data_IF_082499717925
#
_entry.id   IF_082499717925
#
_cell.length_a   1.000
_cell.length_b   1.000
_cell.length_c   1.000
_cell.angle_alpha   90.00
_cell.angle_beta   90.00
_cell.angle_gamma   90.00
#
_symmetry.space_group_name_H-M   'P 1'
#
loop_
_entity.id
_entity.type
_entity.pdbx_description
1 polymer ?
#
# COMPACT_ATOMS: atom_id res chain seq x y z
N UNK A 1 7.84 38.60 -0.38
CA UNK A 1 6.41 38.34 -0.13
C UNK A 1 5.14 38.21 -0.67
N UNK A 2 5.39 38.21 -1.98
CA UNK A 2 4.52 37.58 -2.72
C UNK A 2 3.92 36.06 -2.55
N UNK A 3 5.65 35.04 -2.09
CA UNK A 3 5.43 33.88 -2.13
C UNK A 3 4.47 33.30 -0.94
N UNK A 4 5.27 34.23 0.47
CA UNK A 4 4.21 33.90 1.79
C UNK A 4 2.38 34.65 1.27
N UNK A 5 2.42 35.44 1.12
CA UNK A 5 1.06 35.34 0.57
C UNK A 5 -0.50 34.37 -0.45
N UNK A 6 0.37 33.74 -1.11
CA UNK A 6 0.39 32.37 -1.87
C UNK A 6 0.33 31.49 -1.12
N UNK A 7 1.09 31.14 -0.22
CA UNK A 7 1.36 29.85 0.32
C UNK A 7 -0.19 30.22 1.45
N UNK A 8 -0.08 31.53 2.20
CA UNK A 8 -1.40 31.84 3.09
C UNK A 8 -2.56 31.47 2.84
N UNK A 9 -2.94 32.47 1.29
CA UNK A 9 -4.24 31.86 0.60
C UNK A 9 -4.21 30.43 -0.01
N UNK A 10 -3.28 29.35 0.08
CA UNK A 10 -3.18 28.04 -0.13
C UNK A 10 -3.92 27.55 0.48
N UNK A 11 -3.03 27.41 1.80
CA UNK A 11 -3.61 26.88 3.54
C UNK A 11 -4.91 27.37 3.95
N UNK A 12 -5.59 28.72 3.32
CA UNK A 12 -6.76 29.26 4.29
C UNK A 12 -7.93 28.30 3.02
N UNK A 13 -7.33 28.46 1.64
CA UNK A 13 -8.30 27.93 1.01
C UNK A 13 -8.68 25.69 1.45
N UNK A 14 -7.38 25.61 1.46
CA UNK A 14 -7.30 23.68 1.61
C UNK A 14 -8.45 23.92 2.85
N UNK A 15 -8.06 24.86 4.11
CA UNK A 15 -9.12 24.71 5.07
C UNK A 15 -10.17 24.93 5.12
N UNK A 16 -10.80 25.48 3.98
CA UNK A 16 -12.12 26.10 3.83
C UNK A 16 -12.49 24.60 2.98
N UNK A 17 -11.49 24.21 2.11
CA UNK A 17 -12.47 23.31 1.11
C UNK A 17 -12.31 21.79 1.26
N UNK A 18 -11.23 21.24 2.07
CA UNK A 18 -11.11 20.29 2.82
C UNK A 18 -11.82 19.70 3.80
N UNK A 19 -12.56 18.70 3.91
CA UNK A 19 -13.44 18.07 4.74
C UNK A 19 -12.83 17.46 5.81
N UNK A 20 -13.36 17.28 7.02
CA UNK A 20 -12.59 16.78 8.16
C UNK A 20 -11.53 15.33 8.31
N UNK A 21 -12.11 14.25 7.21
CA UNK A 21 -11.70 13.35 7.00
C UNK A 21 -11.26 12.88 6.59
N UNK A 22 -10.56 13.79 5.58
CA UNK A 22 -9.75 13.95 4.55
C UNK A 22 -8.71 14.85 5.24
N UNK A 23 -8.63 15.57 5.99
CA UNK A 23 -7.55 15.96 6.87
C UNK A 23 -7.02 15.05 7.81
N UNK A 24 -7.73 14.29 8.39
CA UNK A 24 -6.96 13.05 9.30
C UNK A 24 -6.15 12.16 8.41
N UNK A 25 -6.38 11.96 7.08
CA UNK A 25 -5.41 10.98 5.96
C UNK A 25 -4.33 11.85 5.71
N UNK A 26 -4.63 12.88 5.54
CA UNK A 26 -3.46 13.91 5.53
C UNK A 26 -2.51 14.31 6.06
N UNK A 27 -2.81 14.39 7.34
CA UNK A 27 -2.21 14.67 8.42
C UNK A 27 -1.44 13.29 8.96
N UNK A 28 -1.99 11.58 8.84
CA UNK A 28 -1.58 10.20 8.68
C UNK A 28 0.06 11.04 7.39
N UNK A 29 -0.50 10.62 6.25
CA UNK A 29 0.06 11.05 5.27
C UNK A 29 1.72 12.10 5.57
N UNK A 30 1.83 13.08 6.33
CA UNK A 30 2.63 14.11 6.71
C UNK A 30 3.43 13.12 7.66
N UNK A 31 2.49 12.57 9.04
CA UNK A 31 3.49 11.62 10.14
C UNK A 31 4.33 10.71 9.11
N UNK A 32 3.96 10.04 8.26
CA UNK A 32 4.36 8.80 7.89
C UNK A 32 5.96 9.73 6.96
N UNK A 33 5.23 10.17 6.59
CA UNK A 33 6.63 11.76 5.60
C UNK A 33 7.96 12.03 6.63
N UNK A 34 7.49 12.55 7.59
CA UNK A 34 8.57 12.57 8.56
C UNK A 34 9.38 11.64 9.12
N UNK A 35 8.39 10.27 9.21
CA UNK A 35 9.44 9.14 9.50
C UNK A 35 9.80 8.49 8.89
N UNK A 36 9.84 8.68 7.65
CA UNK A 36 10.51 8.40 6.71
C UNK A 36 11.65 9.20 6.36
N UNK A 37 11.57 10.61 6.50
CA UNK A 37 12.84 11.23 6.54
C UNK A 37 13.76 11.57 7.82
N UNK A 38 13.24 11.02 8.73
CA UNK A 38 13.87 10.74 10.34
C UNK A 38 14.78 9.85 9.88
N UNK A 39 14.47 8.40 9.47
CA UNK A 39 14.54 7.22 8.83
C UNK A 39 15.84 7.24 7.77
N UNK A 40 16.01 8.33 6.84
CA UNK A 40 16.61 8.50 6.35
C UNK A 40 17.75 9.41 6.56
N UNK A 41 17.57 10.23 7.32
CA UNK A 41 18.37 10.81 7.94
C UNK A 41 19.10 10.24 9.05
N UNK A 42 18.98 9.38 9.72
CA UNK A 42 19.34 8.27 10.63
C UNK A 42 20.68 7.51 9.82
N UNK A 43 19.84 6.95 8.45
CA UNK A 43 20.92 6.09 7.95
C UNK A 43 22.07 6.67 7.50
N UNK A 44 22.06 7.83 7.21
CA UNK A 44 22.84 9.22 6.50
C UNK A 44 23.64 9.38 8.11
N UNK A 45 23.79 9.31 9.04
CA UNK A 45 24.54 9.97 9.97
C UNK A 45 25.19 8.75 10.84
N UNK A 46 24.20 7.86 11.04
CA UNK A 46 24.80 6.60 11.59
C UNK A 46 25.73 5.52 10.93
N UNK A 47 24.93 5.56 9.94
CA UNK A 47 25.49 4.34 8.67
C UNK A 47 23.81 3.36 8.15
N UNK A 48 24.84 2.36 7.17
CA UNK A 48 23.40 1.51 6.83
C UNK A 48 23.53 0.33 7.61
N UNK A 49 24.07 -0.15 8.32
CA UNK A 49 23.78 -1.94 9.56
C UNK A 49 22.73 -1.78 10.40
N UNK A 50 22.59 -2.33 10.76
CA UNK A 50 22.03 -3.75 9.21
C UNK A 50 20.65 -3.20 8.48
N UNK A 51 21.47 -3.36 7.09
CA UNK A 51 20.96 -2.39 5.75
C UNK A 51 19.16 -3.10 5.53
N UNK A 52 18.95 -4.00 5.74
CA UNK A 52 17.39 -4.80 5.60
C UNK A 52 16.61 -4.39 6.36
N UNK A 53 17.15 -4.24 7.96
CA UNK A 53 16.15 -3.45 8.63
C UNK A 53 16.00 -2.17 8.45
N UNK A 54 16.80 -0.92 8.13
CA UNK A 54 16.43 0.24 7.48
C UNK A 54 15.85 -0.28 6.24
N UNK A 55 16.15 -0.67 5.33
CA UNK A 55 15.21 -0.89 3.85
C UNK A 55 13.95 -1.31 4.17
N UNK A 56 13.73 -2.39 4.63
CA UNK A 56 12.54 -2.58 5.14
C UNK A 56 11.30 -1.36 6.03
N UNK A 57 12.10 -1.03 7.07
CA UNK A 57 11.76 0.23 7.44
C UNK A 57 11.11 1.70 6.62
N UNK A 58 12.09 1.97 5.78
CA UNK A 58 11.94 2.67 4.61
C UNK A 58 10.95 2.32 3.43
N UNK A 59 11.03 0.96 3.20
CA UNK A 59 9.83 0.61 2.45
C UNK A 59 8.66 0.49 2.99
N UNK A 60 8.01 0.41 3.99
CA UNK A 60 7.03 0.86 5.14
C UNK A 60 6.68 1.99 4.79
N UNK A 61 7.16 2.83 4.97
CA UNK A 61 7.32 4.39 4.55
C UNK A 61 6.40 4.90 3.74
N UNK A 62 7.40 4.19 2.75
CA UNK A 62 6.80 4.52 1.37
C UNK A 62 5.63 4.24 0.69
N UNK A 63 5.33 2.75 1.00
CA UNK A 63 4.45 2.20 0.69
C UNK A 63 2.99 2.85 1.69
N UNK A 64 3.44 2.75 2.55
CA UNK A 64 2.19 3.37 3.44
C UNK A 64 1.68 4.73 3.27
N UNK A 65 2.56 5.48 2.58
CA UNK A 65 1.98 6.89 1.88
C UNK A 65 1.18 6.89 0.22
N UNK A 66 2.21 5.93 -0.41
CA UNK A 66 1.31 5.70 -1.46
C UNK A 66 -0.42 4.51 -1.34
N UNK A 67 -0.47 4.09 -0.16
CA UNK A 67 -1.64 3.22 0.43
C UNK A 67 -2.72 4.35 0.74
N UNK A 68 -2.00 5.36 1.48
CA UNK A 68 -2.92 6.62 1.88
C UNK A 68 -3.35 7.84 0.76
N UNK A 69 -1.75 7.87 0.29
CA UNK A 69 -2.93 8.75 -0.81
C UNK A 69 -3.77 8.09 -2.13
N UNK A 70 -3.85 6.10 -2.50
CA UNK A 70 -5.19 5.85 -2.59
C UNK A 70 -5.99 6.01 -2.54
N UNK A 71 -6.07 5.96 -1.02
CA UNK A 71 -7.15 6.08 -0.15
C UNK A 71 -7.86 7.44 -0.60
N UNK A 72 -7.07 8.43 0.15
CA UNK A 72 -7.36 9.62 -0.39
C UNK A 72 -7.89 10.36 -1.30
N UNK A 73 -7.47 9.87 -2.33
CA UNK A 73 -8.04 9.90 -3.86
C UNK A 73 -9.59 9.31 -4.08
N UNK A 74 -9.66 7.63 -3.35
CA UNK A 74 -10.71 7.09 -3.73
C UNK A 74 -12.03 7.57 -2.42
N UNK A 75 -11.23 8.09 -1.75
CA UNK A 75 -12.66 8.80 -0.51
C UNK A 75 -12.98 10.02 -0.82
N UNK A 76 -12.05 11.11 -1.52
CA UNK A 76 -12.73 12.27 -1.78
C UNK A 76 -13.71 12.33 -2.74
N UNK A 77 -14.59 13.09 -2.29
CA UNK A 77 -16.18 13.35 -2.83
C UNK A 77 -15.95 14.27 -4.36
N UNK A 78 -14.95 14.70 -4.83
CA UNK A 78 -15.02 15.07 -6.34
C UNK A 78 -14.31 14.29 -7.33
N UNK A 79 -14.14 12.88 -6.51
CA UNK A 79 -13.35 11.86 -7.54
C UNK A 79 -14.43 10.94 -7.33
N UNK A 80 -15.71 11.09 -7.45
CA UNK A 80 -17.01 9.64 -6.81
C UNK A 80 -17.06 9.70 -8.33
N UNK A 81 -17.27 10.19 -9.51
CA UNK A 81 -17.74 9.78 -10.55
C UNK A 81 -16.64 8.67 -11.00
N UNK A 82 -15.57 8.82 -10.67
CA UNK A 82 -14.51 7.70 -11.38
C UNK A 82 -14.40 6.51 -10.20
N UNK A 83 -14.64 6.53 -9.01
CA UNK A 83 -15.15 5.43 -8.59
C UNK A 83 -16.38 5.31 -7.86
N UNK A 84 -17.32 5.39 -8.86
CA UNK A 84 -18.72 5.48 -8.63
C UNK A 84 -19.34 3.89 -7.87
N UNK A 85 -18.18 2.74 -8.24
CA UNK A 85 -18.31 1.82 -7.48
C UNK A 85 -17.75 1.14 -6.59
N UNK A 86 -16.81 2.12 -6.18
CA UNK A 86 -16.19 1.39 -4.72
C UNK A 86 -16.72 2.71 -3.68
N UNK A 87 -17.36 1.89 -2.68
CA UNK A 87 -17.75 2.87 -1.65
C UNK A 87 -16.83 3.13 -0.30
N UNK A 88 -16.99 4.12 0.04
CA UNK A 88 -15.94 4.84 1.06
C UNK A 88 -15.37 3.41 2.18
N UNK A 89 -16.45 2.57 2.70
CA UNK A 89 -16.27 1.66 3.41
C UNK A 89 -15.28 0.67 2.72
N UNK A 90 -15.55 0.15 1.68
CA UNK A 90 -14.68 -0.88 0.93
C UNK A 90 -13.26 -0.27 0.29
N UNK A 91 -13.33 1.07 0.32
CA UNK A 91 -11.57 1.66 -0.18
C UNK A 91 -11.33 1.39 1.31
N UNK A 92 -11.93 1.62 2.31
CA UNK A 92 -11.09 1.71 3.61
C UNK A 92 -10.99 0.22 4.22
N UNK A 93 -11.40 -0.67 3.57
CA UNK A 93 -11.45 -2.32 3.55
C UNK A 93 -10.40 -2.70 3.24
N UNK A 94 -9.67 -2.27 1.49
CA UNK A 94 -8.63 -2.39 1.31
C UNK A 94 -7.56 -1.52 1.65
N UNK A 95 -7.71 -0.81 1.80
CA UNK A 95 -6.22 0.02 2.56
C UNK A 95 -5.99 -0.74 3.92
N UNK A 96 -6.91 -0.65 4.91
CA UNK A 96 -6.35 -2.09 5.86
C UNK A 96 -5.64 -3.38 5.28
N UNK A 97 -6.58 -4.27 4.39
CA UNK A 97 -6.10 -5.36 3.60
C UNK A 97 -4.09 -5.59 3.39
N UNK A 98 -4.43 -4.20 2.13
CA UNK A 98 -3.52 -4.07 2.16
C UNK A 98 -2.12 -3.72 3.07
N UNK A 99 -2.73 -2.69 4.42
CA UNK A 99 -1.44 -2.59 5.40
C UNK A 99 -1.50 -3.88 6.29
N UNK A 100 -2.08 -5.07 6.16
CA UNK A 100 -1.78 -6.51 7.14
C UNK A 100 -0.57 -6.93 6.13
N UNK A 101 -0.87 -6.80 4.88
CA UNK A 101 -0.41 -7.83 3.77
C UNK A 101 1.33 -6.87 3.50
N UNK A 102 1.47 -5.35 3.70
CA UNK A 102 2.15 -4.62 3.67
C UNK A 102 2.97 -5.37 5.11
N UNK A 103 2.97 -4.96 5.92
CA UNK A 103 3.79 -5.18 6.91
C UNK A 103 4.14 -6.77 7.71
N UNK A 104 3.32 -8.28 7.16
CA UNK A 104 4.01 -9.00 7.15
C UNK A 104 5.10 -9.53 5.66
N UNK A 105 4.70 -8.62 5.12
CA UNK A 105 5.85 -8.82 3.99
C UNK A 105 7.68 -7.93 4.55
N UNK A 106 7.01 -7.05 4.89
CA UNK A 106 8.46 -6.41 5.65
C UNK A 106 8.97 -6.75 6.80
N UNK A 107 7.73 -7.42 7.90
CA UNK A 107 8.28 -8.12 8.99
C UNK A 107 9.48 -9.49 8.71
N UNK A 108 8.97 -10.22 7.87
CA UNK A 108 9.68 -11.21 6.99
C UNK A 108 11.12 -10.75 6.36
N UNK A 109 10.97 -9.47 6.11
CA UNK A 109 12.50 -8.57 5.03
C UNK A 109 13.28 -8.12 6.50
N UNK A 110 12.65 -7.76 7.44
CA UNK A 110 13.31 -7.56 8.56
C UNK A 110 14.65 -8.19 9.05
N UNK A 111 14.08 -9.71 9.08
CA UNK A 111 15.70 -10.25 9.17
C UNK A 111 15.70 -10.63 11.44
N UNK A 112 15.17 -9.59 12.03
CA UNK A 112 15.10 -10.24 13.61
C UNK A 112 13.42 -10.31 14.30
N UNK A 113 13.23 -11.22 14.47
CA UNK A 113 12.77 -12.07 15.11
C UNK A 113 12.14 -13.75 14.77
N UNK A 114 13.02 -14.42 14.70
CA UNK A 114 12.19 -15.97 15.26
C UNK A 114 11.43 -16.50 13.77
N UNK A 115 10.76 -15.94 13.36
CA UNK A 115 10.40 -16.06 12.65
C UNK A 115 10.66 -16.64 11.18
N UNK A 116 10.57 -18.51 10.60
CA UNK A 116 11.44 -19.10 9.96
C UNK A 116 10.28 -18.61 8.78
N UNK A 117 10.24 -17.85 7.58
CA UNK A 117 9.39 -17.87 7.04
C UNK A 117 8.73 -19.05 5.90
N UNK A 118 10.18 -19.39 5.71
CA UNK A 118 10.46 -20.74 4.77
C UNK A 118 9.89 -21.75 5.45
N UNK A 119 10.12 -21.88 6.44
CA UNK A 119 9.44 -23.30 7.63
C UNK A 119 8.22 -23.25 8.18
N UNK A 120 7.73 -21.93 7.63
CA UNK A 120 5.86 -21.75 7.90
C UNK A 120 5.44 -22.05 6.16
N UNK A 121 5.92 -22.10 5.29
CA UNK A 121 6.07 -21.95 3.92
C UNK A 121 5.49 -23.49 3.50
N UNK A 122 6.68 -24.15 4.32
CA UNK A 122 7.22 -25.43 4.05
C UNK A 122 6.17 -26.39 4.83
N UNK A 123 6.14 -25.58 5.97
CA UNK A 123 5.03 -26.98 7.09
C UNK A 123 3.69 -25.84 6.03
N UNK A 124 3.14 -25.34 5.73
CA UNK A 124 2.11 -25.31 5.25
C UNK A 124 1.77 -25.84 3.83
N UNK A 125 3.02 -26.73 3.86
CA UNK A 125 2.65 -27.07 2.31
C UNK A 125 3.62 -28.70 2.32
N UNK A 126 3.82 -28.67 3.56
CA UNK A 126 4.36 -30.70 3.48
C UNK A 126 3.22 -30.94 5.23
N UNK A 127 2.55 -30.01 5.56
CA UNK A 127 1.31 -30.85 6.99
C UNK A 127 0.37 -30.78 6.27
N UNK A 128 -0.66 -32.11 6.33
CA UNK A 128 -2.06 -32.02 5.52
C UNK A 128 -2.95 -31.45 6.58
N UNK A 129 -2.93 -31.51 7.72
CA UNK A 129 -4.13 -30.70 8.49
C UNK A 129 -4.18 -29.26 7.96
N UNK A 130 -2.93 -28.50 7.49
CA UNK A 130 -3.34 -26.94 7.51
C UNK A 130 -3.17 -26.79 5.66
N UNK A 131 -2.53 -27.64 5.06
CA UNK A 131 -2.54 -27.51 3.60
C UNK A 131 -3.51 -26.90 3.28
N UNK A 132 -4.86 -27.16 3.34
CA UNK A 132 -6.07 -26.62 2.45
C UNK A 132 -6.59 -25.03 2.67
N UNK A 133 -6.14 -24.86 4.48
CA UNK A 133 -6.37 -23.20 4.58
C UNK A 133 -5.51 -22.39 4.65
N UNK A 134 -4.11 -22.44 4.29
CA UNK A 134 -3.11 -21.88 3.69
C UNK A 134 -3.24 -21.94 2.41
N UNK A 135 -2.95 -23.10 1.56
CA UNK A 135 -3.17 -23.30 0.25
C UNK A 135 -4.81 -21.95 -0.27
N UNK A 136 -5.82 -21.94 0.51
CA UNK A 136 -6.95 -21.39 0.40
C UNK A 136 -6.56 -19.47 0.12
N UNK A 137 -6.09 -19.24 1.07
CA UNK A 137 -5.78 -18.05 1.73
C UNK A 137 -4.51 -17.37 0.68
N UNK A 138 -3.86 -18.11 0.38
CA UNK A 138 -2.67 -17.61 -0.95
C UNK A 138 -3.36 -17.54 -2.50
N UNK A 139 -3.90 -18.32 -2.48
CA UNK A 139 -4.61 -18.41 -3.69
C UNK A 139 -6.00 -17.35 -4.07
N UNK A 140 -6.73 -17.25 -3.12
CA UNK A 140 -7.40 -16.08 -3.07
C UNK A 140 -6.77 -14.75 -2.48
N UNK A 141 -5.34 -14.65 -2.43
CA UNK A 141 -4.55 -13.38 -2.16
C UNK A 141 -4.18 -13.20 -3.72
N UNK A 142 -4.03 -14.58 -4.39
CA UNK A 142 -3.28 -14.16 -5.76
C UNK A 142 -4.60 -13.69 -6.62
N UNK A 143 -5.51 -14.12 -6.74
CA UNK A 143 -6.95 -13.64 -7.64
C UNK A 143 -7.36 -12.92 -7.17
N UNK A 144 -7.50 -12.35 -5.85
CA UNK A 144 -7.89 -10.97 -5.61
C UNK A 144 -6.95 -10.21 -6.55
N UNK A 145 -4.98 -10.25 -6.46
CA UNK A 145 -4.49 -9.08 -6.83
C UNK A 145 -4.35 -9.41 -8.13
N UNK A 146 -4.69 -10.08 -8.80
CA UNK A 146 -5.12 -10.79 -10.26
C UNK A 146 -6.46 -9.64 -10.85
N UNK A 147 -7.36 -9.85 -10.04
CA UNK A 147 -8.88 -8.93 -10.34
C UNK A 147 -8.32 -7.42 -10.14
N UNK A 148 -7.47 -7.10 -9.26
CA UNK A 148 -6.90 -5.35 -8.88
C UNK A 148 -6.12 -4.94 -10.23
N UNK A 149 -5.19 -5.87 -10.50
CA UNK A 149 -4.58 -5.72 -11.50
C UNK A 149 -5.23 -5.38 -12.89
N UNK A 150 -5.19 -4.16 -13.74
CA UNK A 150 -6.08 -3.79 -15.60
C UNK A 150 -5.14 -5.04 -15.87
N UNK A 151 -6.30 -5.63 -16.20
CA UNK A 151 -5.83 -7.34 -17.09
C UNK A 151 -5.71 -6.88 -18.38
N UNK A 152 -5.79 -6.03 -18.71
CA UNK A 152 -5.39 -5.14 -20.62
C UNK A 152 -3.89 -5.71 -20.88
N UNK A 153 -3.18 -5.03 -19.44
CA UNK A 153 -1.72 -5.16 -19.87
C UNK A 153 -1.00 -6.13 -19.60
N UNK A 154 -1.49 -7.31 -19.00
CA UNK A 154 -1.18 -8.75 -18.36
C UNK A 154 -1.67 -9.47 -19.79
N UNK A 155 -3.02 -9.61 -20.14
CA UNK A 155 -3.58 -10.33 -20.69
C UNK A 155 -2.96 -10.59 -22.06
N UNK A 156 -2.35 -9.41 -22.51
CA UNK A 156 -1.63 -9.65 -24.04
C UNK A 156 -0.27 -10.59 -24.17
N UNK A 157 0.34 -11.01 -22.99
CA UNK A 157 1.33 -11.85 -22.74
C UNK A 157 1.21 -13.19 -22.60
N UNK A 158 -0.29 -13.50 -22.47
CA UNK A 158 -0.72 -14.86 -22.34
C UNK A 158 -1.59 -15.45 -23.32
N UNK A 159 -1.18 -16.54 -24.21
CA UNK A 159 -1.64 -17.16 -25.15
C UNK A 159 -2.72 -17.57 -25.94
N UNK A 160 -3.79 -17.57 -23.99
CA UNK A 160 -4.62 -18.64 -24.24
C UNK A 160 -6.24 -16.90 -24.00
N UNK A 161 -5.56 -15.53 -23.27
CA UNK A 161 -6.29 -14.22 -23.19
C UNK A 161 -6.92 -13.61 -24.63
N UNK A 162 -5.87 -13.56 -25.33
CA UNK A 162 -5.93 -13.22 -26.65
C UNK A 162 -7.32 -12.82 -27.11
N UNK A 163 -7.79 -13.46 -27.44
CA UNK A 163 -9.28 -14.49 -27.75
C UNK A 163 -10.59 -13.69 -27.24
N UNK A 164 -10.57 -12.92 -26.07
CA UNK A 164 -11.45 -12.05 -25.44
C UNK A 164 -11.08 -10.51 -25.52
N UNK A 165 -9.86 -9.96 -25.63
CA UNK A 165 -9.79 -8.74 -26.12
C UNK A 165 -9.09 -8.46 -27.31
N UNK A 166 -9.17 -8.25 -28.61
CA UNK A 166 -8.41 -7.74 -29.16
C UNK A 166 -7.60 -6.28 -29.34
N UNK A 167 -6.12 -6.25 -29.20
CA UNK A 167 -5.47 -5.37 -29.85
C UNK A 167 -6.00 -4.18 -30.37
N UNK A 168 -6.48 -3.28 -30.11
CA UNK A 168 -6.95 -2.25 -31.55
C UNK A 168 -5.37 -1.69 -31.92
#
# INVERSE_FOLDING_TARGET
MQAVQVLGKLFDDYQKSTPSRLKIIDAYMVYILLTGVAQFLYCLLVGTFPFNSFLSGFISTVTSFVLASCLRIQVNEENKSEFAHISPERAFADFIFAHVVLHLVIVNFMGMMYMRPFRLLKNSLTNPTYYTTYGSYGVSGFIMAIYFCEWQSVGQYIPLWNKRYPAE
#
